data_IF_801675597779
#
_entry.id   IF_801675597779
#
_cell.length_a   1.000
_cell.length_b   1.000
_cell.length_c   1.000
_cell.angle_alpha   90.00
_cell.angle_beta   90.00
_cell.angle_gamma   90.00
#
_symmetry.space_group_name_H-M   'P 1'
#
loop_
_entity.id
_entity.type
_entity.pdbx_description
1 polymer ?
#
# COMPACT_ATOMS: atom_id res chain seq x y z
N UNK A 1 -2.00 -17.05 28.41
CA UNK A 1 -2.12 -16.01 27.42
C UNK A 1 -2.66 -17.15 25.92
N UNK A 2 -3.87 -17.53 25.47
CA UNK A 2 -3.84 -18.18 24.28
C UNK A 2 -3.69 -17.26 23.10
N UNK A 3 -2.37 -17.53 22.49
CA UNK A 3 -1.96 -17.14 21.12
C UNK A 3 -3.05 -17.50 20.20
N UNK A 4 -3.98 -16.46 19.81
CA UNK A 4 -4.72 -16.84 18.80
C UNK A 4 -4.63 -17.93 17.69
N UNK A 5 -3.47 -18.27 17.65
CA UNK A 5 -2.94 -19.10 16.49
C UNK A 5 -3.47 -18.66 14.93
N UNK A 6 -3.96 -17.98 14.78
CA UNK A 6 -4.86 -17.62 13.49
C UNK A 6 -3.36 -16.89 12.50
N UNK A 7 -2.81 -17.58 11.25
CA UNK A 7 -1.70 -16.65 10.53
C UNK A 7 -2.70 -15.27 10.26
N UNK A 8 -1.63 -14.19 9.76
CA UNK A 8 -1.66 -13.11 9.35
C UNK A 8 -2.36 -13.21 7.96
N UNK A 9 -3.55 -12.62 7.75
CA UNK A 9 -4.54 -12.75 6.82
C UNK A 9 -4.23 -11.44 5.88
N UNK A 10 -3.96 -11.41 4.61
CA UNK A 10 -4.53 -10.69 3.27
C UNK A 10 -5.99 -10.58 2.85
N UNK A 11 -6.33 -9.19 2.69
CA UNK A 11 -7.97 -9.71 2.16
C UNK A 11 -7.58 -10.22 0.71
N UNK A 12 -6.41 -9.17 -0.14
CA UNK A 12 -6.42 -9.89 -1.39
C UNK A 12 -6.08 -11.56 -1.58
N UNK A 13 -5.51 -12.23 -0.41
CA UNK A 13 -5.58 -13.65 -0.48
C UNK A 13 -6.87 -14.45 0.16
N UNK A 14 -7.07 -14.06 1.12
CA UNK A 14 -8.25 -14.60 1.64
C UNK A 14 -9.60 -14.45 1.66
N UNK A 15 -10.15 -13.01 1.41
CA UNK A 15 -11.47 -12.59 1.23
C UNK A 15 -12.08 -13.81 -0.12
N UNK A 16 -13.51 -13.94 0.63
CA UNK A 16 -14.30 -15.14 -0.35
C UNK A 16 -14.79 -13.88 -1.94
N UNK A 17 -15.09 -12.63 -1.46
CA UNK A 17 -15.58 -11.83 -2.53
C UNK A 17 -15.49 -10.19 -2.19
N UNK A 18 -15.76 -9.27 -3.11
CA UNK A 18 -14.80 -8.05 -3.34
C UNK A 18 -15.41 -7.44 -1.95
N UNK A 19 -16.74 -6.94 -1.29
CA UNK A 19 -17.13 -6.63 -0.30
C UNK A 19 -16.29 -7.21 1.65
N UNK A 20 -16.11 -8.61 1.46
CA UNK A 20 -15.29 -8.98 2.27
C UNK A 20 -13.79 -8.42 2.51
N UNK A 21 -14.29 -6.95 4.25
CA UNK A 21 -13.12 -6.12 4.18
C UNK A 21 -12.12 -6.78 5.16
N UNK A 22 -12.00 -8.43 5.58
CA UNK A 22 -11.04 -8.68 6.55
C UNK A 22 -10.01 -8.69 6.26
N UNK A 23 -8.80 -9.16 7.26
CA UNK A 23 -7.27 -8.84 7.25
C UNK A 23 -6.52 -7.54 6.64
N UNK A 24 -5.51 -7.87 5.66
CA UNK A 24 -4.87 -6.47 5.80
C UNK A 24 -5.69 -6.31 4.03
N UNK A 25 -6.12 -5.00 4.58
CA UNK A 25 -6.72 -4.36 2.86
C UNK A 25 -5.73 -3.96 2.09
N UNK A 26 -4.77 -3.01 2.66
CA UNK A 26 -4.13 -2.17 1.71
C UNK A 26 -2.29 -2.12 2.29
N UNK A 27 -1.27 -2.05 1.99
CA UNK A 27 -0.14 -1.64 2.46
C UNK A 27 0.27 -0.31 1.56
N UNK A 28 0.64 0.51 3.04
CA UNK A 28 1.36 1.81 2.07
C UNK A 28 3.05 1.76 2.36
N UNK A 29 3.57 1.97 1.20
CA UNK A 29 5.05 2.01 1.56
C UNK A 29 5.85 2.91 1.06
N UNK A 30 6.82 3.60 0.75
CA UNK A 30 7.76 4.73 -0.14
C UNK A 30 7.67 3.87 -1.73
N UNK A 31 8.57 4.17 -2.78
CA UNK A 31 8.80 3.98 -3.67
C UNK A 31 9.87 2.81 -4.05
N UNK A 32 10.71 2.83 -2.35
CA UNK A 32 11.67 1.73 -2.44
C UNK A 32 11.60 -0.12 -3.22
N UNK A 33 11.85 0.03 -4.60
CA UNK A 33 11.63 -1.35 -5.02
C UNK A 33 12.00 -2.70 -4.69
N UNK A 34 13.01 -2.46 -3.70
CA UNK A 34 13.63 -3.84 -3.44
C UNK A 34 12.64 -4.12 -2.30
N UNK A 35 12.05 -3.15 -1.76
CA UNK A 35 10.63 -3.24 -0.31
C UNK A 35 9.58 -3.85 -0.91
N UNK A 36 8.79 -2.97 -1.47
CA UNK A 36 7.89 -3.65 -2.60
C UNK A 36 7.68 -4.69 -3.22
N UNK A 37 8.74 -5.53 -4.09
CA UNK A 37 9.07 -6.37 -4.69
C UNK A 37 9.39 -7.70 -3.28
N UNK A 38 9.80 -7.68 -2.18
CA UNK A 38 10.03 -8.64 -1.02
C UNK A 38 8.51 -8.33 -0.81
N UNK A 39 7.73 -7.76 -0.34
CA UNK A 39 6.20 -7.72 -0.27
C UNK A 39 5.37 -8.69 -1.39
N UNK A 40 5.86 -8.24 -2.57
CA UNK A 40 5.53 -8.94 -3.59
C UNK A 40 5.53 -10.68 -3.50
N UNK A 41 6.58 -10.62 -3.49
CA UNK A 41 7.71 -12.22 -3.09
C UNK A 41 6.89 -12.92 -1.94
N UNK A 42 6.60 -12.21 -1.02
CA UNK A 42 5.87 -12.81 -0.14
C UNK A 42 4.70 -13.18 -0.09
N UNK A 43 3.82 -12.56 -1.15
CA UNK A 43 2.62 -12.57 -1.33
C UNK A 43 2.06 -13.39 -2.36
N UNK A 44 3.08 -13.65 -3.16
CA UNK A 44 2.89 -14.85 -4.06
C UNK A 44 3.12 -15.77 -3.49
N UNK A 45 4.53 -16.34 -2.61
CA UNK A 45 5.18 -17.82 -1.74
C UNK A 45 3.55 -17.98 -0.99
N UNK A 46 2.70 -16.79 -0.32
CA UNK A 46 1.45 -17.38 0.41
C UNK A 46 0.16 -17.81 -0.57
N UNK A 47 0.26 -17.28 -1.83
CA UNK A 47 -0.66 -17.65 -2.39
C UNK A 47 -0.87 -18.93 -3.14
N UNK A 48 0.75 -19.30 -3.09
CA UNK A 48 1.03 -20.85 -3.49
C UNK A 48 0.79 -21.59 -2.42
N UNK A 49 0.79 -21.66 -1.15
CA UNK A 49 0.11 -22.24 -0.16
C UNK A 49 -1.18 -22.53 0.18
N UNK A 50 -2.23 -21.15 -0.31
CA UNK A 50 -3.51 -21.52 -0.16
C UNK A 50 -3.99 -22.53 -1.21
N UNK A 51 -5.36 -22.87 -0.77
CA UNK A 51 -6.31 -23.94 -1.72
C UNK A 51 -5.96 -22.79 -3.17
N UNK A 52 -6.29 -23.10 -4.20
CA UNK A 52 -6.44 -22.57 -5.55
C UNK A 52 -7.71 -21.94 -5.83
N UNK A 53 -7.70 -20.72 -6.30
CA UNK A 53 -8.95 -19.81 -6.52
C UNK A 53 -8.58 -19.07 -7.32
N UNK A 54 -9.73 -18.34 -7.89
CA UNK A 54 -9.62 -17.59 -8.91
C UNK A 54 -9.34 -16.04 -8.32
N UNK A 55 -8.88 -14.99 -9.25
CA UNK A 55 -8.54 -13.76 -8.79
C UNK A 55 -9.80 -12.64 -8.61
N UNK A 56 -10.45 -12.28 -7.53
CA UNK A 56 -11.72 -11.83 -7.47
C UNK A 56 -11.64 -10.61 -8.59
N UNK A 57 -10.46 -9.47 -9.55
CA UNK A 57 -10.60 -8.83 -10.20
C UNK A 57 -10.44 -9.14 -11.43
N UNK A 58 -9.42 -10.17 -11.60
CA UNK A 58 -9.96 -11.00 -13.01
C UNK A 58 -9.71 -12.36 -12.84
N UNK A 59 -11.31 -12.54 -13.19
CA UNK A 59 -11.66 -14.18 -13.09
C UNK A 59 -11.40 -14.89 -13.57
N UNK A 60 -10.98 -14.83 -14.74
CA UNK A 60 -9.84 -15.75 -15.78
C UNK A 60 -8.27 -16.01 -15.22
N UNK A 61 -7.98 -15.73 -13.94
CA UNK A 61 -6.46 -15.83 -13.70
C UNK A 61 -7.01 -16.46 -11.91
N UNK A 62 -5.68 -17.58 -11.95
CA UNK A 62 -5.79 -18.19 -10.87
C UNK A 62 -4.86 -17.05 -9.63
N UNK A 63 -4.98 -16.84 -8.69
CA UNK A 63 -4.15 -16.09 -7.22
C UNK A 63 -2.91 -16.82 -7.53
N UNK A 64 -2.35 -17.47 -7.37
CA UNK A 64 -1.42 -18.60 -7.58
C UNK A 64 -0.21 -18.49 -8.65
N UNK A 65 -0.77 -18.02 -9.92
CA UNK A 65 -0.37 -17.59 -10.93
C UNK A 65 0.40 -16.15 -11.25
N UNK A 66 -0.65 -15.26 -10.02
CA UNK A 66 0.01 -14.03 -9.86
C UNK A 66 2.02 -13.73 -9.63
N UNK A 67 2.12 -13.04 -10.61
CA UNK A 67 3.50 -12.76 -10.07
C UNK A 67 4.04 -11.59 -8.91
N UNK A 68 4.85 -11.48 -8.39
CA UNK A 68 4.93 -10.33 -7.87
C UNK A 68 4.41 -9.11 -7.59
N UNK A 69 4.30 -8.25 -8.76
CA UNK A 69 3.90 -7.22 -8.80
C UNK A 69 2.15 -7.22 -9.20
N UNK A 70 1.91 -8.43 -9.95
CA UNK A 70 0.66 -8.70 -10.09
C UNK A 70 -0.18 -8.30 -8.47
N UNK A 71 0.99 -9.31 -7.35
CA UNK A 71 -0.05 -8.80 -5.97
C UNK A 71 -0.18 -7.34 -5.82
N UNK A 72 1.50 -6.73 -6.03
CA UNK A 72 1.68 -5.38 -5.43
C UNK A 72 -0.04 -4.94 -5.58
N UNK A 73 -0.41 -4.88 -7.55
CA UNK A 73 -1.59 -4.00 -7.72
C UNK A 73 -2.64 -4.34 -6.58
N UNK A 74 -3.05 -5.14 -6.04
CA UNK A 74 -4.07 -5.75 -5.09
C UNK A 74 -4.12 -5.48 -4.01
N UNK A 75 -2.84 -4.23 -3.59
CA UNK A 75 -2.57 -3.80 -1.96
C UNK A 75 -2.16 -3.14 -1.70
N UNK A 76 -0.73 -2.65 -2.57
CA UNK A 76 -0.06 -1.50 -2.32
C UNK A 76 0.11 -0.25 -2.79
N UNK A 77 -0.06 0.59 -2.06
CA UNK A 77 -0.53 2.11 -2.55
C UNK A 77 1.18 2.90 -2.10
N UNK A 78 0.96 3.67 -2.70
CA UNK A 78 2.23 4.38 -2.52
C UNK A 78 2.12 5.98 -1.27
N UNK A 79 2.66 6.22 -0.17
CA UNK A 79 2.57 7.25 0.34
C UNK A 79 2.60 8.49 -0.09
N UNK A 80 1.74 9.14 -0.25
CA UNK A 80 1.41 10.50 -1.23
C UNK A 80 2.21 11.61 -0.70
N UNK A 81 3.00 11.74 0.66
CA UNK A 81 3.96 12.24 1.25
C UNK A 81 5.32 12.24 0.42
N UNK A 82 5.67 11.01 0.66
CA UNK A 82 6.82 10.28 -0.47
C UNK A 82 7.08 10.68 -2.02
N UNK A 83 5.77 10.05 -2.39
CA UNK A 83 5.60 10.72 -3.81
C UNK A 83 5.56 12.09 -3.74
N UNK A 84 5.26 12.79 -3.19
CA UNK A 84 5.05 14.56 -3.23
C UNK A 84 6.41 15.75 -3.00
N UNK A 85 7.23 14.47 -2.01
CA UNK A 85 8.75 14.71 -1.51
C UNK A 85 9.81 14.65 -2.73
N UNK A 86 9.79 14.17 -3.19
CA UNK A 86 10.27 12.70 -4.54
C UNK A 86 9.89 13.82 -5.40
N UNK A 87 8.83 14.32 -6.24
CA UNK A 87 8.24 15.49 -7.01
C UNK A 87 8.88 16.85 -6.50
N UNK A 88 8.42 16.92 -5.71
CA UNK A 88 9.41 18.60 -5.37
C UNK A 88 11.08 18.49 -5.19
N UNK A 89 11.60 17.62 -5.13
CA UNK A 89 13.08 17.89 -5.47
C UNK A 89 13.64 17.35 -6.50
N UNK A 90 12.59 16.73 -7.89
CA UNK A 90 13.09 16.37 -8.95
C UNK A 90 13.56 17.59 -10.11
N UNK A 91 14.17 17.46 -10.92
CA UNK A 91 14.77 18.82 -11.39
C UNK A 91 14.32 18.69 -12.90
N UNK A 92 12.30 19.07 -12.96
CA UNK A 92 12.31 19.58 -13.56
C UNK A 92 11.36 20.88 -13.65
N UNK A 93 10.59 21.40 -14.25
CA UNK A 93 10.15 22.79 -14.05
C UNK A 93 8.50 22.72 -13.79
N UNK A 94 8.19 23.43 -12.62
CA UNK A 94 6.94 23.43 -11.72
C UNK A 94 5.78 22.64 -13.15
N UNK A 95 5.53 23.63 -14.06
CA UNK A 95 4.61 22.78 -14.92
C UNK A 95 4.73 21.25 -15.03
N UNK A 96 6.00 20.86 -15.30
CA UNK A 96 5.66 19.23 -15.23
C UNK A 96 5.72 18.91 -13.80
N UNK A 97 6.16 19.61 -13.00
CA UNK A 97 5.73 18.99 -11.51
C UNK A 97 4.46 18.96 -11.23
N UNK A 98 3.87 20.18 -11.52
CA UNK A 98 1.95 19.30 -12.04
C UNK A 98 1.57 18.66 -12.38
N UNK A 99 1.81 18.06 -13.41
CA UNK A 99 1.20 16.76 -14.05
C UNK A 99 1.80 15.88 -13.27
N UNK A 100 3.22 15.67 -12.97
CA UNK A 100 3.04 14.61 -11.80
C UNK A 100 2.39 14.32 -10.63
N UNK A 101 2.34 15.47 -10.44
CA UNK A 101 0.96 15.62 -9.17
C UNK A 101 -0.38 15.09 -9.44
N UNK A 102 -0.51 15.85 -10.87
CA UNK A 102 -1.96 15.34 -10.95
C UNK A 102 -1.68 13.82 -11.47
N UNK A 103 -1.06 12.73 -11.46
CA UNK A 103 -1.38 11.61 -11.78
C UNK A 103 -1.48 10.95 -10.17
N UNK A 104 -1.76 11.44 -9.22
CA UNK A 104 -2.11 11.39 -7.96
C UNK A 104 -3.20 11.43 -7.83
N UNK A 105 -4.01 10.13 -8.29
CA UNK A 105 -5.97 10.83 -8.23
C UNK A 105 -6.71 9.26 -8.08
N UNK A 106 -8.06 9.40 -7.85
CA UNK A 106 -8.60 8.23 -8.13
C UNK A 106 -9.03 7.67 -9.29
N UNK A 107 -9.25 8.37 -10.30
CA UNK A 107 -9.26 8.42 -11.79
C UNK A 107 -8.35 9.28 -12.54
N UNK A 108 -7.86 8.92 -13.54
CA UNK A 108 -7.46 10.32 -14.36
C UNK A 108 -8.03 10.41 -15.74
N UNK A 109 -8.17 11.73 -16.34
CA UNK A 109 -9.42 11.61 -17.87
C UNK A 109 -8.29 11.49 -19.02
N UNK A 110 -6.98 11.47 -18.35
CA UNK A 110 -5.54 11.43 -19.88
C UNK A 110 -4.44 11.02 -19.12
N UNK A 111 -4.01 10.10 -18.98
CA UNK A 111 -3.11 9.25 -18.02
C UNK A 111 -2.30 9.05 -19.16
N UNK A 112 -2.06 8.49 -19.62
CA UNK A 112 -0.96 8.03 -20.78
C UNK A 112 -0.49 9.34 -21.48
N UNK A 113 -1.61 10.44 -22.01
CA UNK A 113 -0.84 11.86 -22.62
C UNK A 113 -0.58 12.41 -21.27
N UNK A 114 -0.79 12.27 -20.17
CA UNK A 114 -0.06 13.12 -19.26
C UNK A 114 1.27 12.51 -18.80
N UNK A 115 1.50 11.31 -18.86
CA UNK A 115 2.89 10.41 -19.12
C UNK A 115 3.82 11.14 -20.17
N UNK A 116 3.25 10.79 -21.25
CA UNK A 116 4.09 11.32 -22.56
C UNK A 116 4.33 12.55 -23.14
N UNK A 117 3.61 14.00 -22.14
CA UNK A 117 3.89 15.53 -21.98
C UNK A 117 4.77 15.45 -21.06
N UNK A 118 4.92 14.68 -19.56
CA UNK A 118 6.12 15.03 -18.65
C UNK A 118 7.41 14.01 -19.55
N UNK A 119 7.22 13.24 -20.23
CA UNK A 119 8.43 13.12 -20.97
C UNK A 119 8.94 13.83 -22.12
N UNK A 120 8.19 14.74 -22.71
CA UNK A 120 8.32 15.67 -23.85
C UNK A 120 8.62 16.92 -23.32
N UNK A 121 7.97 17.29 -22.06
CA UNK A 121 8.53 18.37 -21.23
C UNK A 121 9.67 18.20 -20.40
N UNK A 122 9.64 17.68 -19.28
CA UNK A 122 10.45 17.06 -18.11
C UNK A 122 12.28 16.78 -18.99
N UNK A 123 12.53 16.73 -19.78
CA UNK A 123 13.82 16.61 -20.55
C UNK A 123 14.03 15.00 -19.72
N UNK A 124 15.68 14.94 -19.41
CA UNK A 124 16.24 13.51 -19.12
C UNK A 124 15.03 13.23 -17.48
N UNK A 125 14.91 13.88 -16.83
CA UNK A 125 15.01 13.76 -15.14
C UNK A 125 13.31 14.02 -15.58
N UNK A 126 12.59 14.27 -16.42
CA UNK A 126 11.03 13.61 -16.63
C UNK A 126 11.03 12.51 -17.29
N UNK A 127 12.08 11.85 -18.34
CA UNK A 127 12.12 10.81 -18.95
C UNK A 127 12.05 9.73 -17.84
N UNK A 128 13.40 9.67 -17.10
CA UNK A 128 14.13 8.61 -16.05
C UNK A 128 12.67 8.69 -15.01
N UNK A 129 11.80 9.70 -14.18
CA UNK A 129 11.14 9.44 -13.67
C UNK A 129 9.88 8.63 -14.21
N UNK A 130 9.71 8.90 -15.05
CA UNK A 130 8.17 8.10 -16.02
C UNK A 130 8.78 7.17 -16.16
N UNK A 131 9.83 6.59 -16.88
CA UNK A 131 10.54 5.34 -16.94
C UNK A 131 10.89 4.49 -15.79
N UNK A 132 10.92 4.86 -14.61
CA UNK A 132 11.03 4.40 -13.65
C UNK A 132 10.00 4.06 -12.64
N UNK A 133 8.57 4.64 -13.45
CA UNK A 133 7.16 4.35 -12.70
C UNK A 133 7.23 3.48 -13.63
N UNK A 134 7.20 2.86 -14.59
CA UNK A 134 6.52 2.13 -15.60
C UNK A 134 7.31 0.70 -15.47
N UNK A 135 8.79 0.91 -15.50
CA UNK A 135 9.90 -0.46 -14.53
C UNK A 135 9.35 -0.98 -13.79
N UNK A 136 8.80 -0.22 -12.49
CA UNK A 136 8.29 -0.64 -10.99
C UNK A 136 7.21 -1.48 -11.58
N UNK A 137 6.23 -1.39 -12.33
CA UNK A 137 5.27 -2.22 -12.87
C UNK A 137 4.19 -2.05 -11.67
N UNK A 138 4.76 -1.40 -10.15
CA UNK A 138 3.97 -1.41 -8.85
C UNK A 138 3.61 0.64 -8.59
N UNK A 139 4.34 1.17 -9.19
CA UNK A 139 4.00 2.77 -8.65
C UNK A 139 3.08 3.50 -9.28
N UNK A 140 2.80 2.92 -10.63
CA UNK A 140 1.92 3.83 -11.57
C UNK A 140 -0.07 3.34 -10.73
N UNK A 141 0.01 2.23 -10.39
CA UNK A 141 -1.18 1.24 -9.49
C UNK A 141 -0.95 2.26 -8.15
N UNK A 142 0.12 2.07 -7.28
CA UNK A 142 0.56 2.96 -6.30
C UNK A 142 0.00 4.16 -5.69
N UNK A 143 -0.52 4.91 -7.03
CA UNK A 143 -0.73 6.44 -7.18
C UNK A 143 -1.84 6.80 -7.67
N UNK A 144 -2.57 5.97 -8.68
CA UNK A 144 -4.09 6.34 -9.33
C UNK A 144 -5.02 4.53 -9.04
N UNK A 145 -5.70 5.37 -8.70
CA UNK A 145 -6.32 3.93 -7.97
C UNK A 145 -6.86 3.30 -9.29
N UNK A 146 -7.22 3.84 -10.06
CA UNK A 146 -8.05 3.10 -11.46
C UNK A 146 -6.67 2.45 -12.52
N UNK A 147 -6.21 1.96 -11.54
CA UNK A 147 -4.74 1.53 -12.40
C UNK A 147 -4.40 -0.09 -11.22
N UNK A 148 -4.82 0.16 -10.13
CA UNK A 148 -5.06 -0.73 -8.99
C UNK A 148 -6.45 -1.47 -9.46
N UNK A 149 -6.20 -2.90 -8.59
CA UNK A 149 -7.64 -3.28 -8.44
C UNK A 149 -7.23 -3.72 -6.77
N UNK A 150 -7.04 -2.20 -6.15
CA UNK A 150 -7.97 -2.24 -4.42
C UNK A 150 -8.78 -1.82 -4.57
N UNK A 151 -9.54 -2.82 -3.37
CA UNK A 151 -11.42 -1.97 -3.62
C UNK A 151 -10.87 -0.13 -3.14
N UNK A 152 -12.32 0.43 -4.19
CA UNK A 152 -12.27 1.70 -4.28
C UNK A 152 -12.41 2.50 -2.44
N UNK A 153 -13.44 1.37 -1.79
CA UNK A 153 -13.59 1.56 -0.58
C UNK A 153 -12.50 1.93 0.43
N UNK A 154 -11.23 0.40 0.37
CA UNK A 154 -10.78 0.25 0.82
C UNK A 154 -9.46 1.94 0.71
N UNK A 155 -9.24 1.98 -0.86
CA UNK A 155 -8.24 2.95 -1.22
C UNK A 155 -8.86 4.41 -0.86
N UNK A 156 -9.86 4.49 -0.87
CA UNK A 156 -10.71 6.16 0.13
C UNK A 156 -10.38 5.86 1.23
N UNK A 157 -10.65 5.48 2.19
CA UNK A 157 -10.50 4.98 3.38
C UNK A 157 -8.98 4.78 4.13
N UNK A 158 -8.26 4.67 2.70
CA UNK A 158 -6.52 4.27 3.42
C UNK A 158 -6.10 5.63 3.51
N UNK A 159 -5.45 5.97 5.00
CA UNK A 159 -4.78 7.30 5.35
C UNK A 159 -3.49 7.52 4.45
N UNK A 160 -3.97 8.65 3.58
CA UNK A 160 -2.99 9.28 2.81
C UNK A 160 -2.32 10.23 3.26
N UNK A 161 -2.45 11.19 4.33
CA UNK A 161 -1.78 12.19 5.14
C UNK A 161 -1.46 11.85 5.90
N UNK A 162 0.21 12.53 6.04
CA UNK A 162 1.04 12.19 7.71
C UNK A 162 0.34 12.78 8.58
N UNK A 163 0.24 12.53 9.70
CA UNK A 163 1.22 12.83 10.91
C UNK A 163 1.44 11.43 11.10
N UNK A 164 0.67 10.55 11.74
CA UNK A 164 1.10 9.37 12.10
C UNK A 164 1.60 7.77 11.19
N UNK A 165 1.69 7.79 10.00
CA UNK A 165 2.06 7.37 9.16
C UNK A 165 3.66 7.96 8.97
N UNK A 166 4.41 9.03 9.33
CA UNK A 166 5.07 9.71 9.53
C UNK A 166 5.72 9.65 10.65
N UNK A 167 5.12 9.68 11.43
CA UNK A 167 5.98 8.84 13.47
C UNK A 167 5.81 7.67 12.49
N UNK A 168 5.07 6.92 12.56
CA UNK A 168 5.29 5.38 12.27
C UNK A 168 7.13 5.16 11.27
N UNK A 169 6.86 5.38 10.37
CA UNK A 169 7.97 5.91 8.99
C UNK A 169 9.21 6.14 9.52
N UNK A 170 9.65 7.08 10.78
CA UNK A 170 10.35 7.92 11.70
C UNK A 170 10.56 6.96 12.79
N UNK A 171 9.68 6.45 13.23
CA UNK A 171 10.04 5.54 14.48
C UNK A 171 10.52 4.22 13.55
N UNK A 172 10.32 3.47 12.72
CA UNK A 172 10.67 2.68 12.01
C UNK A 172 12.04 2.77 11.74
N UNK A 173 12.28 4.09 10.99
CA UNK A 173 13.62 4.39 10.08
C UNK A 173 14.74 4.36 11.25
N UNK A 174 14.39 5.13 12.52
CA UNK A 174 15.19 5.09 13.46
C UNK A 174 15.37 4.17 14.33
N UNK A 175 14.18 3.20 14.55
CA UNK A 175 15.04 1.68 15.31
C UNK A 175 15.29 0.45 14.21
N UNK A 176 14.86 1.09 12.48
CA UNK A 176 14.59 -0.07 12.15
C UNK A 176 16.00 -0.10 10.84
N UNK A 177 16.86 0.84 11.01
CA UNK A 177 18.75 0.76 10.46
C UNK A 177 18.71 -1.05 10.30
N UNK A 178 18.21 -1.84 11.31
CA UNK A 178 19.01 -3.40 11.42
C UNK A 178 17.35 -4.17 11.62
N UNK A 179 16.23 -3.91 10.64
CA UNK A 179 15.14 -4.82 10.87
C UNK A 179 15.04 -5.23 9.74
N UNK A 180 14.43 -6.46 9.54
CA UNK A 180 14.17 -7.36 8.62
C UNK A 180 12.27 -7.05 7.73
N UNK A 181 12.06 -7.01 6.70
CA UNK A 181 10.78 -6.92 6.48
C UNK A 181 9.72 -7.27 7.42
N UNK A 182 9.41 -8.58 7.59
CA UNK A 182 9.50 -9.91 8.52
C UNK A 182 8.89 -9.06 9.83
N UNK A 183 10.14 -8.57 10.68
CA UNK A 183 10.24 -8.15 11.65
C UNK A 183 9.31 -6.73 11.71
N UNK A 184 9.23 -5.89 10.60
CA UNK A 184 8.66 -4.68 10.77
C UNK A 184 7.02 -5.28 10.69
N UNK A 185 6.83 -5.84 9.57
CA UNK A 185 4.89 -6.53 10.06
C UNK A 185 4.67 -7.38 11.48
N UNK A 186 5.54 -7.92 12.35
CA UNK A 186 5.59 -8.14 13.21
C UNK A 186 4.98 -7.08 14.21
N UNK A 187 6.09 -6.10 14.40
CA UNK A 187 5.97 -5.05 15.38
C UNK A 187 4.92 -4.15 15.06
N UNK A 188 4.87 -3.95 13.08
CA UNK A 188 3.66 -3.41 13.62
C UNK A 188 2.29 -3.63 14.04
N UNK A 189 1.84 -4.91 14.22
CA UNK A 189 0.65 -6.15 14.74
C UNK A 189 1.26 -5.44 16.20
N UNK A 190 2.37 -5.90 16.82
CA UNK A 190 2.07 -5.80 18.18
C UNK A 190 1.90 -4.19 18.53
N UNK A 191 2.08 -3.34 17.88
CA UNK A 191 1.53 -1.64 18.47
C UNK A 191 0.41 -1.56 18.09
N UNK A 192 -0.64 -2.33 16.85
CA UNK A 192 -2.19 -2.54 16.72
C UNK A 192 -2.52 -3.47 17.96
N UNK A 193 -1.94 -3.94 18.40
CA UNK A 193 -2.22 -4.76 19.37
C UNK A 193 -2.45 -4.47 20.92
N UNK A 194 -1.00 -3.31 21.21
CA UNK A 194 -1.13 -2.48 21.62
C UNK A 194 -2.18 -1.53 21.96
N UNK A 195 -2.50 -0.62 21.05
CA UNK A 195 -3.43 -0.09 20.95
C UNK A 195 -5.24 -0.27 21.01
N UNK A 196 -5.54 -1.90 20.25
CA UNK A 196 -6.68 -2.19 20.54
C UNK A 196 -6.64 -3.07 22.27
N UNK A 197 -5.79 -2.52 22.47
CA UNK A 197 -5.97 -2.83 24.66
C UNK A 197 -5.90 -1.95 25.18
N UNK A 198 -5.16 -1.06 24.95
CA UNK A 198 -5.59 0.10 25.19
C UNK A 198 -7.10 0.78 25.25
N UNK A 199 -7.49 0.95 23.94
CA UNK A 199 -8.78 1.47 23.95
C UNK A 199 -9.76 0.72 24.56
N UNK A 200 -9.85 -1.18 24.31
CA UNK A 200 -10.69 -1.79 25.52
C UNK A 200 -10.29 -1.37 27.02
N UNK A 201 -9.06 -1.19 27.62
CA UNK A 201 -8.99 -0.40 28.89
C UNK A 201 -9.89 0.56 29.04
N UNK A 202 -9.97 1.55 27.94
CA UNK A 202 -10.22 3.00 28.16
C UNK A 202 -12.12 3.15 28.07
N UNK A 203 -12.31 1.73 27.06
CA UNK A 203 -13.83 1.96 27.45
C UNK A 203 -14.06 0.96 28.55
N UNK A 204 -13.55 0.58 29.47
CA UNK A 204 -14.18 -0.25 30.16
C UNK A 204 -13.70 0.69 31.71
N UNK A 205 -13.27 1.80 31.65
CA UNK A 205 -13.39 2.67 32.55
C UNK A 205 -14.39 3.84 32.30
N UNK A 206 -15.32 3.71 31.57
CA UNK A 206 -16.42 4.71 30.94
C UNK A 206 -17.69 3.82 30.97
N UNK A 207 -17.67 2.47 31.14
CA UNK A 207 -19.06 1.85 31.64
C UNK A 207 -19.48 2.38 33.28
N UNK A 208 -20.59 2.90 33.01
CA UNK A 208 -21.03 2.86 34.25
C UNK A 208 -21.31 1.84 35.12
N UNK A 209 -21.12 1.69 36.32
CA UNK A 209 -21.35 1.12 37.06
C UNK A 209 -22.74 0.78 37.09
N UNK A 210 -23.31 -0.56 37.52
CA UNK A 210 -24.83 -0.85 37.63
C UNK A 210 -25.30 -0.68 38.84
N UNK A 211 -26.15 0.43 39.08
CA UNK A 211 -27.02 0.51 40.41
C UNK A 211 -27.91 -0.61 40.61
N UNK A 212 -27.67 -0.95 42.28
CA UNK A 212 -27.57 -1.91 42.96
C UNK A 212 -29.01 -1.27 43.20
#
# INVERSE_FOLDING_TARGET
>A
MEDTGSPLKWRHLHAKDISDLSGILQWTGDQHGGQAKGLGLHLRRLSQQLPDRYDLHQPHRKISELDEYDHLCRVFRLCAVHVLRNIKICSVDESVKNMMRSLICIEHRDFEGTLQRIQANGGKAGSDWVEDKVRSRFALPGICWSLSYIPRIVWKNGDSNSNIIEALHSDVNSEGRHCSLVSGVKKGFHFDLMKSQSLKVWLSQIAPTPLD
#
